data_IF_227455102719
#
_entry.id   IF_227455102719
#
_cell.length_a   1.000
_cell.length_b   1.000
_cell.length_c   1.000
_cell.angle_alpha   90.00
_cell.angle_beta   90.00
_cell.angle_gamma   90.00
#
_symmetry.space_group_name_H-M   'P 1'
#
loop_
_entity.id
_entity.type
_entity.pdbx_description
1 polymer ?
#
# COMPACT_ATOMS: atom_id res chain seq x y z
N UNK A 1 -4.89 -33.10 4.90
CA UNK A 1 -6.39 -32.11 5.49
C UNK A 1 -7.21 -33.05 5.70
N UNK A 2 -7.87 -33.03 6.88
CA UNK A 2 -9.14 -34.04 7.29
C UNK A 2 -10.36 -33.61 6.69
N UNK A 3 -11.00 -34.79 5.85
CA UNK A 3 -12.09 -34.66 5.51
C UNK A 3 -13.32 -33.37 6.43
N UNK A 4 -13.55 -33.67 7.51
CA UNK A 4 -13.87 -32.72 8.75
C UNK A 4 -13.55 -31.26 8.31
N UNK A 5 -12.53 -30.76 8.02
CA UNK A 5 -12.13 -29.25 7.68
C UNK A 5 -13.10 -28.90 6.48
N UNK A 6 -13.27 -29.84 5.39
CA UNK A 6 -13.13 -29.29 3.70
C UNK A 6 -15.17 -29.55 4.17
N UNK A 7 -15.85 -30.24 5.25
CA UNK A 7 -16.77 -30.29 5.27
C UNK A 7 -17.58 -28.88 6.08
N UNK A 8 -16.52 -28.73 6.71
CA UNK A 8 -16.92 -27.59 7.63
C UNK A 8 -16.86 -26.45 6.68
N UNK A 9 -15.63 -26.27 5.80
CA UNK A 9 -15.63 -25.15 4.58
C UNK A 9 -16.92 -24.98 3.70
N UNK A 10 -17.70 -26.08 3.21
CA UNK A 10 -18.40 -26.83 2.46
C UNK A 10 -19.94 -25.92 3.35
N UNK A 11 -19.93 -26.09 4.42
CA UNK A 11 -21.45 -25.81 5.02
C UNK A 11 -21.71 -23.95 5.31
N UNK A 12 -19.69 -23.66 5.94
CA UNK A 12 -19.52 -21.94 5.76
C UNK A 12 -19.99 -21.28 4.69
N UNK A 13 -19.41 -21.89 3.62
CA UNK A 13 -19.26 -21.07 2.26
C UNK A 13 -21.02 -21.29 1.88
N UNK A 14 -21.65 -22.14 2.28
CA UNK A 14 -23.17 -22.06 1.41
C UNK A 14 -23.83 -21.04 2.55
N UNK A 15 -23.66 -21.26 3.61
CA UNK A 15 -24.25 -19.80 4.42
C UNK A 15 -24.08 -18.67 4.49
N UNK A 16 -22.95 -18.94 4.29
CA UNK A 16 -22.53 -17.07 3.14
C UNK A 16 -22.66 -16.49 1.85
N UNK A 17 -23.30 -17.76 1.01
CA UNK A 17 -23.89 -17.68 -0.16
C UNK A 17 -25.27 -16.92 0.04
N UNK A 18 -25.93 -17.97 0.80
CA UNK A 18 -27.54 -17.88 1.11
C UNK A 18 -27.24 -16.22 1.98
N UNK A 19 -26.61 -15.94 2.52
CA UNK A 19 -26.92 -14.40 3.24
C UNK A 19 -26.65 -13.48 2.29
N UNK A 20 -25.67 -13.86 1.02
CA UNK A 20 -25.26 -12.87 -0.14
C UNK A 20 -26.56 -12.65 -1.16
N UNK A 21 -27.06 -14.03 -1.32
CA UNK A 21 -28.56 -13.99 -2.03
C UNK A 21 -29.55 -13.13 -1.50
N UNK A 22 -29.54 -13.35 0.06
CA UNK A 22 -30.77 -12.26 0.58
C UNK A 22 -30.45 -11.06 0.47
N UNK A 23 -29.33 -10.66 0.63
CA UNK A 23 -28.60 -9.16 0.31
C UNK A 23 -28.98 -8.64 -0.74
N UNK A 24 -29.07 -9.90 -1.56
CA UNK A 24 -29.12 -9.22 -3.18
C UNK A 24 -30.46 -9.08 -3.83
N UNK A 25 -31.05 -10.01 -2.70
CA UNK A 25 -33.04 -9.48 -3.25
C UNK A 25 -33.28 -8.51 -2.10
N UNK A 26 -32.89 -7.88 -1.14
CA UNK A 26 -33.35 -6.84 -0.74
C UNK A 26 -32.73 -5.77 -1.51
N UNK A 27 -31.89 -5.82 -2.01
CA UNK A 27 -31.47 -4.66 -3.29
C UNK A 27 -32.35 -4.69 -3.68
N UNK A 28 -32.95 -5.57 -4.76
CA UNK A 28 -33.79 -5.69 -5.39
C UNK A 28 -35.29 -5.14 -4.76
N UNK A 29 -35.33 -5.26 -3.62
CA UNK A 29 -36.64 -4.50 -2.89
C UNK A 29 -36.17 -3.13 -2.92
N UNK A 30 -35.64 -2.29 -2.81
CA UNK A 30 -34.95 -1.47 -2.46
C UNK A 30 -34.72 -1.12 -1.06
N UNK A 31 -33.52 -2.18 -0.79
CA UNK A 31 -33.04 -1.58 1.10
C UNK A 31 -31.63 -0.96 1.14
N UNK A 32 -31.73 -0.70 1.79
CA UNK A 32 -29.82 0.20 1.94
C UNK A 32 -29.00 -0.59 1.24
N UNK A 33 -28.73 0.26 -0.07
CA UNK A 33 -27.38 -0.32 -0.70
C UNK A 33 -26.27 -0.53 -0.35
N UNK A 34 -25.69 0.49 1.08
CA UNK A 34 -24.48 -0.12 1.24
C UNK A 34 -24.24 -0.77 2.32
N UNK A 35 -25.79 -1.32 2.95
CA UNK A 35 -25.29 -2.26 3.95
C UNK A 35 -25.24 -3.28 2.88
N UNK A 36 -26.35 -3.79 2.32
CA UNK A 36 -26.18 -5.06 1.33
C UNK A 36 -25.22 -5.31 0.37
N UNK A 37 -24.76 -3.86 0.08
CA UNK A 37 -23.40 -4.24 -0.41
C UNK A 37 -22.32 -5.05 0.17
N UNK A 38 -21.97 -4.29 1.42
CA UNK A 38 -21.18 -4.74 2.30
C UNK A 38 -20.83 -5.99 2.84
N UNK A 39 -22.29 -6.68 3.29
CA UNK A 39 -23.01 -7.89 3.33
C UNK A 39 -22.59 -9.07 2.13
N UNK A 40 -22.78 -8.63 0.75
CA UNK A 40 -22.37 -9.06 -0.71
C UNK A 40 -20.85 -9.49 -0.96
N UNK A 41 -20.13 -7.84 -0.79
CA UNK A 41 -18.80 -8.15 -0.84
C UNK A 41 -17.97 -8.87 0.27
N UNK A 42 -18.25 -8.97 1.45
CA UNK A 42 -17.69 -9.69 2.63
C UNK A 42 -17.58 -11.25 2.17
N UNK A 43 -18.87 -11.64 1.91
CA UNK A 43 -19.47 -12.92 1.45
C UNK A 43 -18.39 -13.50 0.28
N UNK A 44 -18.15 -12.78 -0.66
CA UNK A 44 -17.35 -12.87 -1.74
C UNK A 44 -16.18 -13.36 -1.69
N UNK A 45 -15.54 -12.14 -0.62
CA UNK A 45 -14.03 -12.13 -0.37
C UNK A 45 -14.32 -13.31 0.23
N UNK A 46 -14.82 -13.90 1.51
CA UNK A 46 -15.13 -14.69 2.13
C UNK A 46 -14.45 -15.56 1.90
N UNK A 47 -15.47 -16.50 0.81
CA UNK A 47 -15.36 -17.02 0.07
C UNK A 47 -14.44 -17.75 -0.83
N UNK A 48 -13.90 -16.34 -1.36
CA UNK A 48 -12.59 -16.24 -2.65
C UNK A 48 -11.72 -16.86 -1.91
N UNK A 49 -11.07 -16.56 -0.55
CA UNK A 49 -9.83 -16.46 0.84
C UNK A 49 -10.24 -18.15 0.85
N UNK A 50 -11.07 -18.82 1.37
CA UNK A 50 -11.49 -19.71 2.03
C UNK A 50 -11.36 -21.13 0.73
N UNK A 51 -12.05 -20.57 -0.83
CA UNK A 51 -11.67 -21.38 -1.58
C UNK A 51 -9.98 -21.97 -2.31
N UNK A 52 -8.95 -20.52 -2.19
CA UNK A 52 -7.72 -20.34 -2.24
C UNK A 52 -6.80 -21.40 -1.15
N UNK A 53 -7.73 -21.57 0.18
CA UNK A 53 -6.69 -22.43 1.26
C UNK A 53 -6.67 -23.86 0.69
N UNK A 54 -8.33 -23.90 0.32
CA UNK A 54 -8.23 -25.54 0.07
C UNK A 54 -8.49 -26.35 -0.93
N UNK A 55 -7.85 -24.99 -2.17
CA UNK A 55 -7.38 -25.01 -3.67
C UNK A 55 -8.59 -25.79 -4.52
N UNK A 56 -9.76 -24.78 -4.13
CA UNK A 56 -11.23 -25.10 -5.09
C UNK A 56 -11.09 -24.18 -5.78
N UNK A 57 -9.79 -24.02 -7.14
CA UNK A 57 -9.68 -22.86 -7.86
C UNK A 57 -10.56 -23.09 -8.76
N UNK A 58 -11.46 -23.87 -8.95
CA UNK A 58 -12.68 -23.03 -10.23
C UNK A 58 -13.64 -21.91 -9.14
N UNK A 59 -13.89 -22.61 -7.82
CA UNK A 59 -14.22 -21.96 -6.85
C UNK A 59 -13.57 -20.37 -6.57
N UNK A 60 -12.53 -20.53 -6.53
CA UNK A 60 -11.93 -19.15 -6.03
C UNK A 60 -11.97 -18.09 -7.39
N UNK A 61 -11.50 -19.07 -8.50
CA UNK A 61 -11.69 -17.87 -9.61
C UNK A 61 -13.12 -17.35 -9.89
N UNK A 62 -14.35 -18.04 -9.79
CA UNK A 62 -15.49 -17.38 -10.12
C UNK A 62 -15.92 -16.71 -8.56
N UNK A 63 -15.27 -16.53 -7.83
CA UNK A 63 -15.78 -15.78 -6.46
C UNK A 63 -14.64 -14.42 -6.90
N UNK A 64 -13.47 -14.73 -7.31
CA UNK A 64 -12.68 -13.54 -7.57
C UNK A 64 -13.50 -12.39 -8.49
N UNK A 65 -14.09 -13.05 -9.57
CA UNK A 65 -14.28 -12.15 -10.62
C UNK A 65 -16.02 -11.52 -10.08
N UNK A 66 -16.43 -12.36 -9.34
CA UNK A 66 -17.79 -11.76 -8.65
C UNK A 66 -17.31 -10.71 -8.03
N UNK A 67 -16.18 -10.54 -6.90
CA UNK A 67 -16.01 -9.86 -5.91
C UNK A 67 -15.55 -8.46 -6.87
N UNK A 68 -14.70 -8.84 -7.65
CA UNK A 68 -14.35 -7.40 -8.88
C UNK A 68 -14.88 -6.95 -9.41
N UNK A 69 -15.97 -7.67 -10.13
CA UNK A 69 -16.80 -6.51 -10.71
C UNK A 69 -17.84 -5.95 -9.52
N UNK A 70 -18.01 -6.27 -8.50
CA UNK A 70 -18.92 -5.52 -7.54
C UNK A 70 -18.01 -4.76 -6.57
N UNK A 71 -16.54 -4.31 -6.98
CA UNK A 71 -15.67 -3.57 -6.44
C UNK A 71 -15.50 -2.09 -7.00
N UNK A 72 -16.23 -2.26 -8.80
CA UNK A 72 -16.15 -1.74 -9.12
C UNK A 72 -17.44 -0.90 -9.37
N UNK A 73 -18.21 -1.39 -8.36
CA UNK A 73 -19.99 -0.40 -8.07
C UNK A 73 -20.02 -0.08 -6.62
N UNK A 74 -18.58 -0.36 -5.72
CA UNK A 74 -18.48 0.36 -4.57
C UNK A 74 -19.43 1.68 -4.50
N UNK A 75 -18.91 2.78 -4.88
CA UNK A 75 -19.08 4.36 -4.87
C UNK A 75 -20.55 4.74 -5.85
N UNK A 76 -21.51 3.39 -6.19
CA UNK A 76 -22.97 3.67 -6.27
C UNK A 76 -23.52 4.07 -5.09
N UNK A 77 -25.00 4.55 -5.78
CA UNK A 77 -25.92 4.14 -4.73
C UNK A 77 -27.04 3.52 -4.79
N UNK A 78 -26.85 2.59 -6.19
CA UNK A 78 -27.85 1.50 -6.17
C UNK A 78 -26.92 0.52 -7.19
N UNK A 79 -27.09 -1.01 -7.10
CA UNK A 79 -26.80 -1.70 -8.68
C UNK A 79 -28.48 -2.05 -9.54
N UNK A 80 -28.33 -1.86 -10.84
CA UNK A 80 -29.12 -1.91 -11.97
C UNK A 80 -29.76 -3.38 -11.25
N UNK A 81 -31.06 -3.77 -12.24
CA UNK A 81 -31.79 -4.76 -12.19
C UNK A 81 -30.66 -6.15 -12.61
N UNK A 82 -30.24 -5.59 -13.93
CA UNK A 82 -29.28 -6.53 -14.57
C UNK A 82 -28.07 -7.31 -13.77
N UNK A 83 -27.80 -6.15 -12.83
CA UNK A 83 -26.42 -5.97 -12.15
C UNK A 83 -26.60 -7.70 -10.72
N UNK A 84 -28.00 -6.77 -10.50
CA UNK A 84 -28.80 -7.96 -9.27
C UNK A 84 -28.59 -9.60 -10.12
N UNK A 85 -29.45 -9.78 -11.13
CA UNK A 85 -29.84 -10.66 -12.10
C UNK A 85 -27.88 -11.49 -12.49
N UNK A 86 -27.57 -10.65 -12.27
CA UNK A 86 -25.98 -11.49 -12.98
C UNK A 86 -25.10 -11.91 -11.53
N UNK A 87 -25.56 -10.85 -10.53
CA UNK A 87 -24.72 -11.27 -9.02
C UNK A 87 -25.70 -12.66 -8.50
N UNK A 88 -26.70 -12.51 -8.88
CA UNK A 88 -27.41 -13.81 -8.03
C UNK A 88 -27.14 -15.40 -9.16
N UNK A 89 -26.88 -14.96 -10.33
CA UNK A 89 -26.55 -16.31 -11.18
C UNK A 89 -25.10 -16.17 -10.98
N UNK A 90 -24.49 -15.79 -10.78
CA UNK A 90 -22.87 -16.02 -9.94
C UNK A 90 -22.80 -16.45 -8.55
N UNK A 91 -23.85 -16.42 -7.68
CA UNK A 91 -23.83 -17.07 -6.62
C UNK A 91 -24.61 -18.08 -6.46
N UNK A 92 -25.49 -18.70 -7.61
CA UNK A 92 -26.17 -20.28 -7.95
C UNK A 92 -24.80 -20.98 -8.61
N UNK A 93 -24.04 -20.53 -9.47
CA UNK A 93 -22.93 -20.50 -9.99
C UNK A 93 -21.75 -21.25 -8.85
N UNK A 94 -21.50 -20.52 -7.69
CA UNK A 94 -20.61 -20.73 -6.58
C UNK A 94 -21.36 -22.01 -5.91
N UNK A 95 -22.36 -21.94 -6.17
CA UNK A 95 -23.20 -23.46 -5.47
C UNK A 95 -23.57 -24.91 -6.15
N UNK A 96 -23.34 -25.06 -6.94
CA UNK A 96 -23.11 -25.54 -8.13
C UNK A 96 -21.58 -25.99 -8.15
N UNK A 97 -20.73 -25.24 -7.95
CA UNK A 97 -19.23 -25.42 -8.07
C UNK A 97 -18.88 -26.14 -7.32
N UNK A 98 -19.34 -26.07 -5.63
CA UNK A 98 -19.31 -26.13 -4.46
C UNK A 98 -19.38 -28.14 -4.27
N UNK A 99 -20.78 -28.15 -5.48
CA UNK A 99 -21.50 -29.65 -5.28
C UNK A 99 -20.72 -30.54 -6.25
N UNK A 100 -19.80 -29.66 -6.99
CA UNK A 100 -18.72 -30.56 -8.33
C UNK A 100 -19.25 -30.05 -9.23
N UNK A 101 -20.69 -29.62 -9.17
CA UNK A 101 -21.24 -29.47 -11.06
C UNK A 101 -20.30 -28.60 -12.16
N UNK A 102 -20.56 -28.52 -13.27
CA UNK A 102 -19.84 -27.62 -14.63
C UNK A 102 -20.93 -26.77 -14.55
N UNK A 103 -20.20 -25.50 -14.66
CA UNK A 103 -21.38 -24.64 -14.77
C UNK A 103 -20.91 -23.78 -15.95
N UNK A 104 -21.91 -23.16 -16.95
CA UNK A 104 -21.69 -22.16 -17.93
C UNK A 104 -22.29 -20.99 -17.58
N UNK A 105 -21.46 -20.41 -17.03
CA UNK A 105 -21.00 -18.40 -16.56
C UNK A 105 -20.59 -17.69 -17.36
N UNK A 106 -20.97 -17.09 -18.29
CA UNK A 106 -20.46 -15.84 -18.60
C UNK A 106 -19.98 -14.70 -18.21
N UNK A 107 -18.65 -14.04 -17.95
CA UNK A 107 -18.05 -13.37 -17.06
C UNK A 107 -17.54 -11.94 -17.87
N UNK A 108 -18.97 -11.19 -17.87
CA UNK A 108 -19.06 -9.73 -18.04
C UNK A 108 -19.32 -8.79 -16.82
N UNK A 109 -19.46 -7.68 -17.04
CA UNK A 109 -20.10 -6.43 -16.79
C UNK A 109 -21.46 -6.28 -17.55
N UNK A 110 -22.37 -6.71 -16.45
CA UNK A 110 -23.94 -6.70 -16.90
C UNK A 110 -24.58 -4.69 -17.43
N UNK A 111 -23.63 -4.14 -16.81
CA UNK A 111 -23.80 -2.96 -17.24
C UNK A 111 -23.33 -2.04 -18.38
N UNK A 112 -22.11 -2.62 -18.77
CA UNK A 112 -21.32 -2.94 -19.98
C UNK A 112 -22.23 -2.70 -21.46
N UNK A 113 -22.54 -1.93 -22.14
CA UNK A 113 -23.02 -2.01 -23.56
C UNK A 113 -22.16 -2.62 -24.46
N UNK A 114 -22.77 -4.11 -24.51
CA UNK A 114 -21.58 -5.34 -25.33
C UNK A 114 -22.37 -4.74 -26.64
N UNK A 115 -20.91 -4.25 -27.59
CA UNK A 115 -20.61 -4.86 -28.77
C UNK A 115 -19.81 -6.05 -28.69
N UNK A 116 -20.43 -6.88 -29.61
CA UNK A 116 -19.97 -8.41 -29.79
C UNK A 116 -19.05 -8.24 -30.14
N UNK A 117 -17.83 -9.62 -29.63
CA UNK A 117 -16.54 -10.15 -30.44
C UNK A 117 -16.61 -10.78 -31.53
N UNK A 118 -15.26 -11.47 -32.07
CA UNK A 118 -14.48 -12.03 -31.31
C UNK A 118 -13.01 -12.16 -31.84
N UNK A 119 -12.39 -12.78 -31.14
CA UNK A 119 -10.80 -13.39 -31.50
C UNK A 119 -10.33 -13.29 -32.18
N UNK A 120 -8.61 -13.47 -32.18
CA UNK A 120 -7.36 -14.39 -32.44
C UNK A 120 -6.11 -14.08 -32.60
N UNK A 121 -5.18 -15.05 -31.85
CA UNK A 121 -4.43 -14.95 -31.71
C UNK A 121 -3.30 -14.25 -32.58
N UNK A 122 -1.98 -13.93 -32.13
CA UNK A 122 -0.54 -14.54 -32.84
C UNK A 122 0.85 -13.23 -32.26
N UNK A 123 1.92 -14.17 -31.96
CA UNK A 123 2.97 -13.64 -31.30
C UNK A 123 3.73 -12.70 -32.43
N UNK A 124 4.91 -12.19 -31.12
CA UNK A 124 6.35 -12.48 -31.47
C UNK A 124 7.01 -10.99 -32.58
N UNK A 125 7.67 -10.16 -31.97
CA UNK A 125 9.32 -9.80 -32.73
C UNK A 125 8.78 -8.62 -33.43
N UNK A 126 9.53 -7.36 -33.07
CA UNK A 126 11.09 -6.99 -33.42
C UNK A 126 11.36 -5.57 -33.01
N UNK A 127 12.44 -4.75 -32.76
CA UNK A 127 13.32 -4.04 -32.02
C UNK A 127 13.38 -2.95 -33.58
N UNK A 128 13.39 -1.68 -33.44
CA UNK A 128 14.12 -0.27 -32.11
C UNK A 128 13.42 0.80 -33.21
N UNK A 129 14.60 1.63 -32.35
CA UNK A 129 14.04 2.80 -31.64
C UNK A 129 13.18 4.32 -32.68
N UNK A 130 12.71 5.15 -32.40
CA UNK A 130 12.65 6.46 -32.04
C UNK A 130 11.64 7.72 -31.53
N UNK A 131 12.31 7.91 -30.14
CA UNK A 131 12.39 9.34 -29.47
C UNK A 131 10.98 9.98 -29.75
N UNK A 132 10.25 10.72 -29.07
CA UNK A 132 9.47 11.74 -28.67
C UNK A 132 9.67 11.95 -27.33
N UNK A 133 10.59 12.78 -26.64
CA UNK A 133 10.64 13.97 -25.94
C UNK A 133 9.39 14.44 -24.99
N UNK A 134 10.40 14.33 -23.66
CA UNK A 134 10.51 15.15 -22.51
C UNK A 134 9.80 16.07 -22.59
N UNK A 135 8.48 15.69 -21.18
CA UNK A 135 8.11 17.25 -20.30
C UNK A 135 6.88 16.98 -19.44
N UNK A 136 7.16 16.44 -18.05
CA UNK A 136 7.66 18.49 -17.43
C UNK A 136 7.92 17.95 -16.08
N UNK A 137 9.40 19.35 -15.91
CA UNK A 137 9.22 19.10 -14.84
C UNK A 137 8.32 20.82 -14.64
N UNK A 138 7.62 20.81 -13.46
CA UNK A 138 7.27 21.53 -12.58
C UNK A 138 6.06 21.24 -11.34
N UNK A 139 5.94 21.21 -10.47
CA UNK A 139 5.63 22.50 -9.37
C UNK A 139 6.61 21.70 -8.14
N UNK A 140 7.05 22.77 -7.39
CA UNK A 140 7.35 22.94 -6.00
C UNK A 140 6.14 23.38 -5.36
N UNK A 141 5.24 22.16 -4.70
CA UNK A 141 3.88 22.36 -4.64
C UNK A 141 4.19 22.64 -2.73
N UNK A 142 4.33 24.33 -2.04
CA UNK A 142 4.68 24.79 -1.25
C UNK A 142 3.31 24.24 -0.12
N UNK A 143 3.42 22.96 -0.28
CA UNK A 143 2.47 22.35 0.44
C UNK A 143 2.80 20.90 0.83
N UNK A 144 3.87 20.65 0.69
CA UNK A 144 3.59 18.63 0.44
C UNK A 144 4.07 18.58 1.75
N UNK A 145 3.73 17.10 2.24
CA UNK A 145 4.02 16.59 3.85
C UNK A 145 5.14 16.41 3.63
N UNK A 146 5.80 15.71 2.78
CA UNK A 146 7.77 15.41 2.51
C UNK A 146 7.46 14.83 1.07
N UNK A 147 8.85 13.90 0.97
CA UNK A 147 8.93 13.43 -0.46
C UNK A 147 9.23 11.71 0.05
N UNK A 148 8.54 10.99 -0.74
CA UNK A 148 8.47 9.55 -0.57
C UNK A 148 8.97 8.84 -1.86
N UNK A 149 9.87 7.57 -1.56
CA UNK A 149 10.53 6.83 -2.36
C UNK A 149 9.56 5.35 -2.48
N UNK A 150 8.64 4.96 -3.59
CA UNK A 150 8.61 3.90 -3.54
C UNK A 150 9.38 2.98 -4.62
N UNK A 151 9.90 1.73 -4.56
CA UNK A 151 10.34 0.83 -5.20
C UNK A 151 9.56 -0.60 -5.16
N UNK A 152 9.00 -0.96 -6.12
CA UNK A 152 8.24 -2.20 -6.63
C UNK A 152 8.57 -3.00 -8.50
N UNK A 153 8.58 -3.90 -8.33
CA UNK A 153 8.82 -4.14 -10.09
C UNK A 153 7.83 -4.52 -10.53
N UNK A 154 6.06 -4.10 -9.95
CA UNK A 154 4.88 -4.36 -10.46
C UNK A 154 4.61 -2.46 -10.66
N UNK A 155 4.26 -2.16 -11.97
CA UNK A 155 4.12 -0.66 -12.38
C UNK A 155 2.38 -0.73 -12.11
N UNK A 156 1.45 -1.40 -11.79
CA UNK A 156 0.56 -1.33 -11.06
C UNK A 156 0.01 -1.10 -9.61
N UNK A 157 1.18 -1.66 -8.85
CA UNK A 157 1.50 -0.92 -7.73
C UNK A 157 1.85 0.00 -7.19
N UNK A 158 3.06 0.70 -8.22
CA UNK A 158 3.83 1.91 -8.06
C UNK A 158 2.39 3.03 -8.29
N UNK A 159 1.76 2.46 -9.51
CA UNK A 159 0.69 3.50 -9.25
C UNK A 159 -0.29 3.66 -8.38
N UNK A 160 -0.63 2.81 -7.90
CA UNK A 160 -1.63 2.44 -6.59
C UNK A 160 -1.05 3.37 -5.19
N UNK A 161 -0.35 3.24 -4.71
CA UNK A 161 1.27 3.99 -4.26
C UNK A 161 0.77 5.28 -3.82
N UNK A 162 1.46 5.65 -5.35
CA UNK A 162 1.16 6.94 -6.02
C UNK A 162 0.15 7.96 -6.15
N UNK A 163 -1.36 6.99 -6.32
CA UNK A 163 -2.54 7.39 -5.96
C UNK A 163 -2.76 8.05 -4.56
N UNK A 164 -2.75 6.56 -4.29
CA UNK A 164 -3.02 6.93 -1.98
C UNK A 164 -1.70 7.88 -1.57
N UNK A 165 -0.83 8.64 -1.89
CA UNK A 165 0.46 8.87 -0.66
C UNK A 165 0.52 10.17 -1.31
N UNK A 166 -0.21 10.52 -2.60
CA UNK A 166 -0.56 11.97 -3.65
C UNK A 166 -1.70 12.68 -2.60
N UNK A 167 -2.60 11.56 -2.62
CA UNK A 167 -3.68 11.96 -2.23
C UNK A 167 -3.77 12.47 -0.33
N UNK A 168 -2.39 12.23 0.15
CA UNK A 168 -2.42 12.70 1.31
C UNK A 168 -1.07 13.55 1.10
N UNK A 169 -1.16 14.64 0.33
CA UNK A 169 0.02 15.29 0.48
C UNK A 169 1.63 15.25 0.48
N UNK A 170 1.53 13.89 -0.07
CA UNK A 170 3.14 13.41 -0.29
C UNK A 170 3.43 13.71 -1.73
N UNK A 171 4.56 13.99 -2.21
CA UNK A 171 5.43 13.79 -3.29
C UNK A 171 5.77 12.78 -3.44
N UNK A 172 5.63 11.33 -4.74
CA UNK A 172 6.41 10.35 -4.86
C UNK A 172 6.98 10.35 -5.89
N UNK A 173 8.31 9.97 -6.01
CA UNK A 173 8.94 9.49 -6.68
C UNK A 173 9.10 7.62 -6.89
N UNK A 174 8.92 6.89 -8.50
CA UNK A 174 8.76 6.05 -8.34
C UNK A 174 9.64 4.86 -8.79
N UNK A 175 10.27 3.95 -8.79
CA UNK A 175 10.87 3.36 -9.36
C UNK A 175 11.01 1.80 -9.39
N UNK A 176 11.70 1.38 -11.05
CA UNK A 176 11.11 -0.12 -11.06
C UNK A 176 12.14 -1.21 -10.92
N UNK A 177 13.74 -0.47 -10.84
CA UNK A 177 14.75 -1.25 -9.98
C UNK A 177 15.22 -0.37 -8.78
N UNK A 178 16.09 -1.49 -7.66
CA UNK A 178 16.50 -0.91 -6.62
C UNK A 178 17.39 -0.39 -7.03
N UNK A 179 18.30 -0.73 -7.93
CA UNK A 179 19.51 -0.58 -8.40
C UNK A 179 19.38 1.07 -8.84
N UNK A 180 18.33 1.57 -9.79
CA UNK A 180 18.43 2.88 -9.95
C UNK A 180 17.90 3.79 -8.52
N UNK A 181 16.78 3.30 -7.63
CA UNK A 181 17.00 3.90 -6.42
C UNK A 181 17.99 4.26 -5.84
N UNK A 182 18.92 3.28 -5.58
CA UNK A 182 20.50 3.70 -4.75
C UNK A 182 21.03 4.46 -5.63
N UNK A 183 21.20 5.01 -7.17
CA UNK A 183 21.82 5.66 -7.57
C UNK A 183 21.85 7.03 -7.33
N UNK A 184 19.68 7.69 -7.93
CA UNK A 184 19.24 8.45 -7.75
C UNK A 184 19.51 8.98 -5.87
N UNK A 185 19.86 8.24 -4.95
CA UNK A 185 20.20 8.38 -3.42
C UNK A 185 21.50 9.15 -3.13
N UNK A 186 22.55 9.42 -4.18
CA UNK A 186 23.99 9.31 -4.35
C UNK A 186 23.44 11.15 -4.10
N UNK A 187 22.17 11.70 -4.87
CA UNK A 187 22.38 12.78 -5.15
C UNK A 187 20.91 14.01 -4.88
N UNK A 188 20.27 12.71 -4.37
CA UNK A 188 18.73 13.25 -3.64
C UNK A 188 18.62 12.53 -2.55
N UNK A 189 17.55 12.97 -1.53
CA UNK A 189 17.18 12.03 -0.18
C UNK A 189 15.54 12.66 0.20
N UNK A 190 14.86 11.18 -0.18
CA UNK A 190 13.37 11.61 0.36
C UNK A 190 13.96 11.67 1.55
N UNK A 191 12.18 11.63 2.46
CA UNK A 191 11.98 11.41 4.10
C UNK A 191 11.48 9.89 4.20
N UNK A 192 11.45 9.31 3.04
CA UNK A 192 10.79 7.55 3.40
C UNK A 192 11.28 6.56 2.39
N UNK A 193 12.21 5.51 2.57
CA UNK A 193 11.78 4.25 1.13
C UNK A 193 10.44 3.66 1.70
N UNK A 194 9.71 3.35 0.83
CA UNK A 194 9.08 2.06 0.85
C UNK A 194 9.15 0.85 -0.41
N UNK A 195 9.72 -0.25 -0.24
CA UNK A 195 10.11 -1.24 -0.82
C UNK A 195 9.55 -3.03 -0.73
N UNK A 196 8.94 -3.34 -1.87
CA UNK A 196 8.64 -4.24 -2.15
C UNK A 196 9.66 -5.37 -1.51
N UNK A 197 9.51 -6.62 -0.78
CA UNK A 197 10.72 -7.58 -0.33
C UNK A 197 10.93 -8.32 -1.62
N UNK A 198 10.56 -8.61 -2.16
CA UNK A 198 10.55 -10.04 -3.40
C UNK A 198 10.89 -8.92 -4.47
N UNK A 199 11.81 -7.98 -4.88
CA UNK A 199 12.15 -7.57 -6.30
C UNK A 199 13.27 -8.68 -7.39
N UNK A 200 13.61 -8.43 -7.88
CA UNK A 200 14.48 -8.88 -9.39
C UNK A 200 15.46 -7.94 -8.69
N UNK A 201 16.62 -8.07 -9.30
CA UNK A 201 18.64 -8.12 -9.15
C UNK A 201 18.98 -8.00 -7.75
N UNK A 202 17.80 -7.85 -6.77
CA UNK A 202 18.16 -7.40 -5.34
C UNK A 202 16.70 -7.15 -4.53
N UNK A 203 16.76 -7.90 -3.66
CA UNK A 203 15.45 -8.07 -1.84
C UNK A 203 15.47 -6.60 -1.28
N UNK A 204 14.56 -6.63 -0.76
CA UNK A 204 13.93 -5.39 -0.03
C UNK A 204 15.20 -5.65 1.43
N UNK A 205 15.18 -6.65 1.85
CA UNK A 205 16.27 -7.01 3.00
C UNK A 205 17.56 -6.42 2.56
N UNK A 206 17.97 -6.37 1.29
CA UNK A 206 19.54 -6.50 0.66
C UNK A 206 19.83 -4.58 0.46
N UNK A 207 18.69 -3.87 -0.37
CA UNK A 207 18.49 -2.75 -0.55
C UNK A 207 18.42 -2.15 0.80
N UNK A 208 17.86 -2.08 2.12
CA UNK A 208 17.51 -1.66 3.28
C UNK A 208 19.00 -1.51 4.09
N UNK A 209 20.12 -2.69 3.72
CA UNK A 209 21.56 -3.20 4.01
C UNK A 209 22.06 -1.84 3.53
N UNK A 210 22.43 -1.47 2.33
CA UNK A 210 22.65 -0.98 1.32
C UNK A 210 22.49 0.90 1.48
N UNK A 211 20.75 0.88 1.80
CA UNK A 211 20.44 2.39 2.22
C UNK A 211 21.11 2.91 3.35
N UNK A 212 20.85 1.63 4.71
CA UNK A 212 21.71 2.14 6.03
C UNK A 212 22.97 2.44 6.19
N UNK A 213 24.03 1.78 5.17
CA UNK A 213 25.31 1.85 4.76
C UNK A 213 25.54 3.33 4.68
N UNK A 214 25.36 3.74 3.53
CA UNK A 214 24.46 5.41 3.22
C UNK A 214 24.58 6.24 3.66
N UNK A 215 23.20 6.26 4.42
CA UNK A 215 22.28 7.06 5.22
C UNK A 215 21.84 6.37 6.28
N UNK A 216 22.37 5.91 7.62
CA UNK A 216 21.98 5.46 8.31
C UNK A 216 20.77 5.84 9.62
N UNK A 217 20.21 6.66 8.74
CA UNK A 217 18.99 7.54 9.54
C UNK A 217 17.95 7.66 8.57
N UNK A 218 18.00 7.15 7.53
CA UNK A 218 16.83 7.01 6.12
C UNK A 218 16.17 6.10 6.73
N UNK A 219 14.42 6.49 7.15
CA UNK A 219 13.77 4.82 7.39
C UNK A 219 13.26 4.68 5.91
N UNK A 220 13.46 3.31 6.23
CA UNK A 220 12.50 2.35 4.93
C UNK A 220 11.50 1.61 5.48
N UNK A 221 10.86 1.38 4.86
CA UNK A 221 9.58 0.67 5.03
C UNK A 221 9.54 -0.75 4.18
N UNK A 222 9.47 -1.76 4.44
CA UNK A 222 9.43 -3.06 3.80
C UNK A 222 8.03 -3.34 3.61
N UNK A 223 7.38 -3.97 2.26
CA UNK A 223 6.52 -4.62 2.36
C UNK A 223 6.63 -5.94 1.97
N UNK A 224 5.19 -6.77 2.59
CA UNK A 224 5.54 -8.25 2.22
C UNK A 224 4.53 -9.09 2.16
N UNK A 225 4.38 -9.86 1.29
CA UNK A 225 3.15 -10.93 1.28
C UNK A 225 3.27 -12.37 2.09
N UNK A 226 4.28 -12.26 2.83
CA UNK A 226 4.56 -13.65 3.82
C UNK A 226 5.47 -12.84 4.99
N UNK A 227 4.70 -12.34 6.04
CA UNK A 227 5.94 -11.77 7.14
C UNK A 227 5.89 -13.35 8.17
N UNK A 228 7.46 -13.40 8.30
CA UNK A 228 7.98 -14.72 9.78
C UNK A 228 8.51 -13.98 10.53
N UNK A 229 8.72 -14.52 11.58
CA UNK A 229 9.52 -13.96 12.62
C UNK A 229 10.75 -13.91 12.17
N UNK A 230 11.78 -14.76 11.75
CA UNK A 230 12.57 -14.90 11.07
C UNK A 230 13.09 -13.50 9.89
N UNK A 231 12.06 -13.22 9.14
CA UNK A 231 12.30 -11.95 8.40
C UNK A 231 12.23 -10.76 8.57
N UNK A 232 10.99 -11.17 10.04
CA UNK A 232 10.91 -9.72 11.11
C UNK A 232 12.37 -9.16 11.91
N UNK A 233 12.90 -10.25 12.28
CA UNK A 233 14.14 -9.95 13.07
C UNK A 233 15.25 -9.90 12.10
N UNK A 234 15.66 -10.24 10.75
CA UNK A 234 16.47 -9.73 10.03
C UNK A 234 16.41 -8.43 9.82
N UNK A 235 15.18 -7.99 9.52
CA UNK A 235 14.89 -6.66 8.99
C UNK A 235 15.20 -5.58 10.13
N UNK A 236 14.71 -5.79 11.46
CA UNK A 236 15.02 -4.88 12.48
C UNK A 236 16.27 -4.94 12.64
N UNK A 237 17.34 -6.10 12.57
CA UNK A 237 18.29 -5.88 13.12
C UNK A 237 19.36 -5.29 11.99
N UNK A 238 18.98 -5.08 10.60
CA UNK A 238 19.12 -4.57 9.59
C UNK A 238 18.90 -3.19 9.50
N UNK A 239 17.98 -2.24 10.23
CA UNK A 239 18.05 -0.94 10.29
C UNK A 239 16.54 -0.81 9.73
N UNK A 240 15.71 -1.67 9.39
CA UNK A 240 14.42 -1.53 8.93
C UNK A 240 13.48 -0.20 9.74
N UNK A 241 12.40 0.67 9.72
CA UNK A 241 11.51 1.15 10.54
C UNK A 241 10.72 0.75 10.58
N UNK A 242 9.83 -0.42 9.57
CA UNK A 242 8.72 -0.72 9.16
C UNK A 242 8.41 -1.68 8.65
N UNK A 243 7.79 -2.89 8.89
CA UNK A 243 7.67 -4.02 7.81
C UNK A 243 5.94 -3.53 7.57
N UNK A 244 5.66 -3.93 7.01
CA UNK A 244 3.84 -4.15 6.32
C UNK A 244 3.66 -5.30 5.64
N UNK A 245 2.81 -6.22 6.37
CA UNK A 245 1.77 -7.54 5.46
C UNK A 245 1.09 -7.21 4.40
N UNK A 246 1.37 -7.62 3.47
CA UNK A 246 0.50 -7.49 2.38
C UNK A 246 -0.75 -8.73 2.49
N UNK A 247 -1.96 -8.75 2.70
CA UNK A 247 -2.52 -7.49 1.96
C UNK A 247 -2.78 -6.27 3.48
N UNK A 248 -2.70 -5.08 3.44
CA UNK A 248 -2.32 -4.27 4.29
C UNK A 248 -4.14 -3.16 3.91
N UNK A 249 -4.70 -3.05 5.10
CA UNK A 249 -5.05 -1.54 5.20
C UNK A 249 -4.74 0.05 4.84
N UNK A 250 -5.17 0.69 3.91
CA UNK A 250 -4.11 1.52 3.14
C UNK A 250 -4.42 2.54 4.37
N UNK A 251 -4.90 3.03 5.16
CA UNK A 251 -5.23 4.23 6.76
C UNK A 251 -3.63 3.09 7.09
N UNK A 252 -3.62 2.13 7.57
CA UNK A 252 -2.00 1.88 8.24
C UNK A 252 -0.99 1.60 7.55
N UNK A 253 -1.31 2.13 6.44
CA UNK A 253 -0.16 2.34 5.57
C UNK A 253 0.54 3.62 5.73
N UNK A 254 -0.79 4.29 5.37
CA UNK A 254 -0.52 6.09 5.18
C UNK A 254 -0.30 6.49 6.84
N UNK A 255 -0.89 5.75 7.72
CA UNK A 255 -0.68 6.32 9.03
C UNK A 255 1.37 6.17 9.47
N UNK A 256 1.80 4.71 9.01
CA UNK A 256 3.18 4.35 8.82
C UNK A 256 3.70 5.38 8.19
N UNK A 257 3.68 5.87 7.23
CA UNK A 257 4.17 6.84 6.48
C UNK A 257 4.45 7.68 7.24
N UNK A 258 3.50 8.85 7.42
CA UNK A 258 3.36 9.74 8.28
C UNK A 258 3.66 9.71 9.31
N UNK A 259 4.01 8.24 10.30
CA UNK A 259 4.92 8.45 11.30
C UNK A 259 6.54 8.45 10.94
N UNK A 260 6.84 7.92 10.04
CA UNK A 260 8.16 7.75 9.56
C UNK A 260 8.86 9.02 9.24
N UNK A 261 7.88 9.44 8.04
CA UNK A 261 8.43 10.91 7.35
C UNK A 261 8.20 12.38 8.87
N UNK A 262 7.18 12.37 9.25
CA UNK A 262 7.68 13.40 10.81
C UNK A 262 8.82 12.86 11.78
N UNK A 263 8.99 11.55 12.03
CA UNK A 263 10.12 11.20 12.84
C UNK A 263 11.89 11.87 12.08
N UNK A 264 12.05 11.34 10.52
CA UNK A 264 12.79 11.76 10.12
C UNK A 264 12.78 13.43 9.42
N UNK A 265 12.13 13.95 9.45
CA UNK A 265 12.26 15.37 9.54
C UNK A 265 12.31 16.21 10.78
N UNK A 266 11.93 15.84 12.00
CA UNK A 266 12.24 16.38 12.84
C UNK A 266 14.05 15.56 14.04
N UNK A 267 14.24 14.56 13.41
CA UNK A 267 15.44 14.69 13.29
C UNK A 267 16.70 15.15 12.90
N UNK A 268 16.33 15.79 11.74
CA UNK A 268 16.85 16.53 11.04
C UNK A 268 16.95 18.01 11.25
N UNK A 269 15.35 18.37 11.47
CA UNK A 269 15.57 19.51 12.19
C UNK A 269 16.49 19.67 13.35
N UNK A 270 16.29 18.71 14.17
CA UNK A 270 17.58 18.46 15.56
C UNK A 270 18.79 19.00 15.38
N UNK A 271 19.45 17.93 14.23
CA UNK A 271 20.50 17.83 13.57
C UNK A 271 21.31 19.33 12.95
N UNK A 272 20.39 19.85 12.25
CA UNK A 272 20.47 21.59 11.88
C UNK A 272 20.31 22.30 13.44
N UNK A 273 19.48 22.20 14.30
CA UNK A 273 19.94 23.36 15.54
C UNK A 273 20.75 22.76 15.97
N UNK A 274 21.12 21.70 16.50
CA UNK A 274 23.13 21.33 17.08
C UNK A 274 24.23 22.11 16.20
N UNK A 275 24.28 21.33 14.76
CA UNK A 275 25.42 21.99 13.96
C UNK A 275 24.73 23.61 14.22
N UNK A 276 24.11 24.53 13.91
CA UNK A 276 23.90 26.22 14.38
C UNK A 276 24.59 26.23 16.12
N UNK A 277 24.38 24.96 16.75
CA UNK A 277 24.72 25.43 17.99
C UNK A 277 26.55 25.53 18.07
N UNK A 278 26.63 24.54 17.37
CA UNK A 278 28.34 24.42 18.02
C UNK A 278 28.65 25.29 16.68
N UNK A 279 28.46 25.50 15.50
CA UNK A 279 28.99 26.73 14.60
C UNK A 279 28.98 28.11 15.58
N UNK A 280 27.46 28.33 16.56
CA UNK A 280 27.72 29.82 17.40
C UNK A 280 28.83 29.57 18.11
N UNK A 281 28.83 27.84 19.01
CA UNK A 281 29.97 28.07 20.07
C UNK A 281 31.35 28.57 19.15
N UNK A 282 31.46 27.97 18.04
CA UNK A 282 32.75 27.67 17.73
C UNK A 282 33.20 29.19 17.45
N UNK A 283 32.51 29.73 16.36
CA UNK A 283 32.58 31.27 15.83
C UNK A 283 32.01 31.97 17.35
N UNK A 284 31.66 31.79 18.45
CA UNK A 284 31.76 33.10 19.51
C UNK A 284 32.71 33.75 19.13
N UNK A 285 32.27 35.38 18.85
CA UNK A 285 33.50 36.05 19.11
C UNK A 285 33.86 36.40 20.72
N UNK A 286 35.31 36.65 20.74
CA UNK A 286 35.57 36.72 21.96
C UNK A 286 35.61 38.67 22.27
N UNK A 287 34.31 38.85 21.73
CA UNK A 287 33.99 40.36 21.11
C UNK A 287 32.67 41.19 22.20
N UNK A 288 32.48 41.40 23.28
CA UNK A 288 31.89 42.46 23.22
C UNK A 288 30.20 42.00 23.74
N UNK A 289 30.05 41.13 23.87
CA UNK A 289 28.73 40.12 24.99
C UNK A 289 29.10 40.22 26.12
N UNK A 290 27.83 40.50 27.04
CA UNK A 290 28.02 39.70 28.72
C UNK A 290 27.98 38.54 28.02
N UNK A 291 29.05 37.56 28.90
CA UNK A 291 29.05 36.16 28.41
C UNK A 291 27.81 35.78 29.37
N UNK A 292 27.14 36.35 30.15
CA UNK A 292 25.59 36.00 30.35
C UNK A 292 24.30 36.19 29.59
N UNK A 293 24.71 36.92 28.80
CA UNK A 293 23.23 37.24 27.46
C UNK A 293 23.94 35.76 26.51
N UNK A 294 25.26 35.54 26.45
CA UNK A 294 25.74 34.45 25.65
C UNK A 294 25.41 33.42 26.33
N UNK A 295 25.31 32.54 27.58
CA UNK A 295 24.57 31.74 28.40
C UNK A 295 23.24 31.81 28.50
N UNK A 296 22.63 32.60 28.93
CA UNK A 296 20.75 33.02 28.76
C UNK A 296 20.48 33.07 27.16
N UNK A 297 20.90 32.73 26.04
CA UNK A 297 20.72 33.02 24.98
C UNK A 297 21.53 30.78 24.26
N UNK A 298 22.16 30.54 24.61
CA UNK A 298 22.60 28.94 24.49
C UNK A 298 21.53 28.39 25.44
N UNK A 299 21.15 28.59 26.85
CA UNK A 299 19.92 28.01 27.72
C UNK A 299 19.02 27.89 27.06
N UNK A 300 18.50 28.73 26.47
CA UNK A 300 16.82 29.26 25.91
C UNK A 300 16.93 27.91 24.49
N UNK A 301 18.36 28.11 23.58
CA UNK A 301 17.99 27.00 22.56
C UNK A 301 18.63 25.67 22.93
N UNK A 302 19.28 25.53 24.02
CA UNK A 302 19.13 23.95 24.67
C UNK A 302 18.01 23.60 25.10
N UNK A 303 16.89 24.41 25.99
CA UNK A 303 15.56 24.12 26.40
C UNK A 303 14.95 23.62 25.06
N UNK A 304 14.93 24.41 23.63
CA UNK A 304 13.81 24.44 22.46
C UNK A 304 13.98 23.07 21.84
N UNK A 305 15.99 22.58 22.01
CA UNK A 305 16.39 21.07 21.63
C UNK A 305 15.88 20.09 22.27
N UNK A 306 15.74 20.65 23.68
CA UNK A 306 15.42 19.15 24.78
C UNK A 306 13.65 18.81 24.62
N UNK A 307 13.27 20.22 24.15
CA UNK A 307 11.35 20.64 24.20
C UNK A 307 11.56 19.47 22.89
N UNK A 308 12.14 19.74 21.41
CA UNK A 308 12.06 18.61 20.24
C UNK A 308 12.08 18.08 20.37
N UNK A 309 13.27 16.94 21.36
CA UNK A 309 13.44 15.81 21.35
C UNK A 309 12.48 15.38 22.37
N UNK A 310 12.17 15.56 23.42
CA UNK A 310 10.68 15.37 24.95
C UNK A 310 9.49 14.79 23.79
N UNK A 311 9.68 15.83 22.56
CA UNK A 311 8.03 15.88 21.55
C UNK A 311 8.38 14.25 20.73
N UNK A 312 9.70 14.39 20.39
CA UNK A 312 9.98 13.61 19.63
C UNK A 312 9.57 11.87 20.13
N UNK A 313 9.85 11.68 21.78
CA UNK A 313 9.88 10.74 22.40
C UNK A 313 8.19 10.44 22.91
N UNK A 314 7.64 11.11 22.58
CA UNK A 314 5.84 10.82 23.11
C UNK A 314 5.13 10.72 21.95
N UNK A 315 5.71 10.16 20.71
CA UNK A 315 5.26 10.09 19.45
C UNK A 315 5.66 8.69 19.34
N UNK A 316 6.30 8.24 20.14
CA UNK A 316 6.82 6.59 20.45
C UNK A 316 6.32 5.66 21.25
N UNK A 317 5.30 6.21 21.98
CA UNK A 317 4.46 5.62 22.83
C UNK A 317 3.05 5.50 23.09
#
# INVERSE_FOLDING_TARGET
MSDDMMGDFHIEAIELLDEAEESLLELDKGAEYKQCYNQIFRAFHSIKGAAGMFGIEKLQKHMHYLENLLSNKQDLDELSALSIDYFLAGVDGAKKILENQEIDFEYHDPDQKVEASPSTASEAKTENPQKVESKKVAKVNSNSKGVVWAVDDEEDILDLLVIQLESKDYEVKTYLSPVKLLSDLEFETPDTIISDINMPEMNGVELVKQVNAKRPHLPVVVLSGYVTKEVCLKVLRDGVTGIIEKPFEIEDFIELVDINVNRYQSMQLLNKSIDLLIYQFENFPAINGSEKDFFDHFRTELKNILKQKNTLYKRLI
#
